data_IF_914377483414
#
_entry.id   IF_914377483414
#
_cell.length_a   1.000
_cell.length_b   1.000
_cell.length_c   1.000
_cell.angle_alpha   90.00
_cell.angle_beta   90.00
_cell.angle_gamma   90.00
#
_symmetry.space_group_name_H-M   'P 1'
#
loop_
_entity.id
_entity.type
_entity.pdbx_description
1 polymer ?
#
# COMPACT_ATOMS: atom_id res chain seq x y z
N UNK A 1 20.98 7.02 -6.66
CA UNK A 1 21.04 5.98 -5.68
C UNK A 1 22.10 5.70 -5.33
N UNK A 2 22.82 6.10 -3.96
CA UNK A 2 23.96 5.54 -3.77
C UNK A 2 24.16 4.04 -2.85
N UNK A 3 24.83 3.28 -3.24
CA UNK A 3 24.98 2.08 -2.10
C UNK A 3 25.87 2.06 -1.08
N UNK A 4 26.68 3.30 -1.07
CA UNK A 4 27.11 3.77 0.02
C UNK A 4 26.36 4.77 1.27
N UNK A 5 25.34 5.39 0.70
CA UNK A 5 24.02 5.42 1.63
C UNK A 5 23.09 4.49 2.40
N UNK A 6 23.02 3.44 2.17
CA UNK A 6 22.43 2.07 2.83
C UNK A 6 23.50 2.06 3.94
N UNK A 7 22.25 0.91 4.77
CA UNK A 7 22.96 0.56 5.67
C UNK A 7 23.76 -0.84 5.42
N UNK A 8 24.49 -1.62 6.41
CA UNK A 8 25.83 -2.25 5.59
C UNK A 8 25.37 -4.06 5.08
N UNK A 9 24.61 -4.52 6.01
CA UNK A 9 23.84 -5.11 5.60
C UNK A 9 22.19 -5.08 4.09
N UNK A 10 22.49 -4.49 4.07
CA UNK A 10 21.44 -3.93 2.57
C UNK A 10 22.32 -3.66 1.46
N UNK A 11 23.14 -3.27 1.61
CA UNK A 11 24.73 -2.59 0.72
C UNK A 11 24.39 -3.82 -0.97
N UNK A 12 24.59 -5.03 0.04
CA UNK A 12 24.60 -6.66 -1.39
C UNK A 12 23.11 -6.42 -1.95
N UNK A 13 22.25 -5.54 -1.64
CA UNK A 13 20.65 -5.44 -2.55
C UNK A 13 20.51 -4.31 -3.33
N UNK A 14 22.10 -3.47 -3.24
CA UNK A 14 21.88 -2.59 -4.46
C UNK A 14 22.81 -3.09 -5.68
N UNK A 15 22.00 -3.47 -6.65
CA UNK A 15 22.39 -4.37 -7.68
C UNK A 15 22.75 -3.60 -9.13
N UNK A 16 24.22 -3.50 -9.99
CA UNK A 16 24.00 -2.54 -11.03
C UNK A 16 22.96 -3.27 -12.02
N UNK A 17 22.41 -2.37 -12.58
CA UNK A 17 21.96 -2.66 -14.01
C UNK A 17 22.59 -2.55 -14.90
N UNK A 18 22.44 -3.29 -16.12
CA UNK A 18 23.04 -3.11 -17.32
C UNK A 18 22.82 -1.52 -18.16
N UNK A 19 21.66 -1.13 -18.03
CA UNK A 19 20.98 0.10 -18.35
C UNK A 19 21.89 1.30 -17.59
N UNK A 20 22.66 1.09 -16.61
CA UNK A 20 23.64 2.40 -16.04
C UNK A 20 23.61 2.89 -14.43
N UNK A 21 22.71 2.03 -13.90
CA UNK A 21 22.15 2.38 -12.80
C UNK A 21 21.95 1.56 -11.76
N UNK A 22 22.21 1.51 -10.15
CA UNK A 22 22.24 0.77 -9.10
C UNK A 22 20.50 0.59 -9.32
N UNK A 23 19.56 -0.64 -8.87
CA UNK A 23 18.71 -0.82 -8.16
C UNK A 23 18.63 -1.71 -7.05
N UNK A 24 17.69 -0.82 -6.38
CA UNK A 24 17.42 -2.02 -4.83
C UNK A 24 16.66 -3.55 -5.22
N UNK A 25 17.26 -4.82 -5.11
CA UNK A 25 16.45 -5.87 -4.69
C UNK A 25 15.94 -6.39 -3.77
N UNK A 26 14.80 -6.49 -3.17
CA UNK A 26 14.95 -7.07 -2.11
C UNK A 26 15.25 -8.83 -1.98
N UNK A 27 16.07 -8.78 -0.32
CA UNK A 27 16.14 -10.11 0.00
C UNK A 27 14.93 -11.19 -0.31
N UNK A 28 15.15 -12.41 -0.21
CA UNK A 28 14.31 -13.64 -0.52
C UNK A 28 13.52 -13.62 0.93
N UNK A 29 12.16 -13.59 0.79
CA UNK A 29 10.91 -13.87 1.46
C UNK A 29 10.86 -15.22 2.05
N UNK A 30 11.10 -15.44 3.24
CA UNK A 30 10.80 -14.89 4.75
C UNK A 30 12.03 -13.87 4.73
N UNK A 31 11.93 -12.81 4.94
CA UNK A 31 12.53 -11.89 5.66
C UNK A 31 13.24 -12.73 6.96
N UNK A 32 14.82 -12.46 7.39
CA UNK A 32 15.45 -12.73 8.76
C UNK A 32 14.68 -11.89 9.92
N UNK A 33 14.07 -12.00 11.02
CA UNK A 33 13.22 -10.88 12.00
C UNK A 33 13.91 -11.19 13.62
N UNK A 34 14.55 -10.75 13.75
CA UNK A 34 15.25 -10.95 15.31
C UNK A 34 14.35 -10.70 16.41
N UNK A 35 14.06 -11.31 16.85
CA UNK A 35 12.57 -11.24 17.93
C UNK A 35 13.34 -10.84 19.06
N UNK A 36 13.36 -9.62 19.73
CA UNK A 36 13.17 -9.68 21.41
C UNK A 36 12.20 -9.44 21.90
N UNK A 37 12.23 -9.00 23.31
CA UNK A 37 11.38 -9.16 24.35
C UNK A 37 10.46 -7.69 23.92
N UNK A 38 11.44 -6.70 23.46
CA UNK A 38 10.45 -5.58 22.93
C UNK A 38 10.07 -5.61 22.00
N UNK A 39 10.13 -6.15 20.90
CA UNK A 39 9.34 -6.64 20.09
C UNK A 39 8.26 -7.20 20.65
N UNK A 40 8.25 -8.34 21.03
CA UNK A 40 7.14 -9.27 21.92
C UNK A 40 6.65 -8.21 22.58
N UNK A 41 6.85 -7.40 23.41
CA UNK A 41 5.81 -6.66 23.66
C UNK A 41 4.75 -5.80 23.54
N UNK A 42 5.51 -5.23 22.26
CA UNK A 42 4.77 -4.47 20.81
C UNK A 42 3.57 -4.76 20.37
N UNK A 43 4.08 -6.44 20.02
CA UNK A 43 3.17 -7.27 19.59
C UNK A 43 1.57 -7.67 20.25
N UNK A 44 2.30 -7.95 21.72
CA UNK A 44 1.07 -8.85 22.59
C UNK A 44 0.70 -6.99 23.11
N UNK A 45 0.68 -6.02 22.95
CA UNK A 45 -0.42 -4.48 23.03
C UNK A 45 -1.22 -4.56 21.97
N UNK A 46 -0.25 -4.68 20.79
CA UNK A 46 -1.02 -4.70 19.22
C UNK A 46 -2.07 -5.64 18.90
N UNK A 47 -1.76 -6.97 19.16
CA UNK A 47 -2.93 -7.94 19.27
C UNK A 47 -4.02 -7.64 20.42
N UNK A 48 -3.59 -7.40 21.77
CA UNK A 48 -4.65 -6.88 22.88
C UNK A 48 -5.19 -5.98 22.02
N UNK A 49 -5.26 -4.71 21.58
CA UNK A 49 -5.81 -3.24 20.80
C UNK A 49 -6.81 -3.87 19.99
N UNK A 50 -5.97 -4.64 18.53
CA UNK A 50 -7.12 -5.18 17.79
C UNK A 50 -8.32 -6.01 17.83
N UNK A 51 -7.93 -7.20 18.98
CA UNK A 51 -8.90 -7.86 19.56
C UNK A 51 -10.10 -7.09 20.23
N UNK A 52 -9.68 -6.37 20.90
CA UNK A 52 -10.40 -5.11 22.30
C UNK A 52 -11.53 -4.45 20.92
N UNK A 53 -11.16 -4.09 19.56
CA UNK A 53 -11.95 -3.36 18.74
C UNK A 53 -12.52 -4.85 17.93
N UNK A 54 -12.26 -5.56 17.75
CA UNK A 54 -13.06 -6.96 17.34
C UNK A 54 -14.06 -7.45 18.08
N UNK A 55 -13.71 -7.19 19.62
CA UNK A 55 -14.66 -7.63 20.02
C UNK A 55 -15.66 -6.75 20.53
N UNK A 56 -15.41 -5.00 20.64
CA UNK A 56 -16.48 -4.09 20.55
C UNK A 56 -17.31 -4.17 19.25
N UNK A 57 -16.77 -4.50 18.35
CA UNK A 57 -17.46 -4.51 16.65
C UNK A 57 -18.48 -5.68 17.12
N UNK A 58 -18.28 -6.64 17.36
CA UNK A 58 -19.33 -7.11 17.74
C UNK A 58 -20.65 -7.13 18.26
N UNK A 59 -20.23 -6.61 19.80
CA UNK A 59 -21.29 -5.46 19.85
C UNK A 59 -22.42 -5.06 19.58
N UNK A 60 -21.75 -4.31 18.29
CA UNK A 60 -22.51 -3.19 18.13
C UNK A 60 -23.91 -3.83 17.26
N UNK A 61 -25.25 -3.40 17.12
CA UNK A 61 -26.17 -4.00 16.70
C UNK A 61 -26.29 -3.37 15.20
N UNK A 62 -25.16 -2.55 14.52
CA UNK A 62 -24.97 -2.12 13.41
C UNK A 62 -23.95 -1.69 13.00
N UNK A 63 -22.58 -2.64 13.13
CA UNK A 63 -21.02 -1.50 13.28
C UNK A 63 -20.86 -0.81 12.21
N UNK A 64 -21.61 -1.21 11.08
CA UNK A 64 -20.88 0.19 9.81
C UNK A 64 -21.73 1.13 10.47
N UNK A 65 -21.79 2.05 11.12
CA UNK A 65 -22.46 3.13 11.61
C UNK A 65 -21.02 3.66 12.10
N UNK A 66 -20.09 2.93 12.59
CA UNK A 66 -19.17 3.09 13.25
C UNK A 66 -17.82 3.58 12.35
N UNK A 67 -17.73 2.00 11.65
CA UNK A 67 -16.56 1.63 10.04
C UNK A 67 -16.71 2.86 9.43
N UNK A 68 -17.74 2.99 8.78
CA UNK A 68 -17.86 3.88 7.54
C UNK A 68 -17.23 5.10 7.60
N UNK A 69 -17.29 6.03 8.52
CA UNK A 69 -16.39 7.36 9.28
C UNK A 69 -15.07 6.99 9.51
N UNK A 70 -14.95 5.64 10.17
CA UNK A 70 -13.30 5.81 10.28
C UNK A 70 -12.41 5.47 8.82
N UNK A 71 -13.15 4.54 7.86
CA UNK A 71 -12.50 4.15 6.33
C UNK A 71 -12.45 5.59 5.48
N UNK A 72 -13.47 6.62 5.97
CA UNK A 72 -13.39 8.23 5.20
C UNK A 72 -12.03 8.43 6.11
N UNK A 73 -12.07 8.73 7.15
CA UNK A 73 -10.76 8.92 7.91
C UNK A 73 -9.63 8.63 7.18
N UNK A 74 -9.65 7.12 7.37
CA UNK A 74 -8.22 6.19 6.83
C UNK A 74 -7.74 7.26 5.08
N UNK A 75 -9.05 6.93 4.56
CA UNK A 75 -8.75 7.51 3.17
C UNK A 75 -8.39 8.69 2.92
N UNK A 76 -8.68 9.36 3.61
CA UNK A 76 -8.15 11.42 3.76
C UNK A 76 -6.57 10.82 4.30
N UNK A 77 -6.68 10.24 5.66
CA UNK A 77 -5.00 10.31 5.99
C UNK A 77 -4.20 9.46 5.37
N UNK A 78 -4.11 8.88 4.37
CA UNK A 78 -3.61 8.10 3.77
C UNK A 78 -3.28 8.67 2.41
N UNK A 79 -4.19 9.65 1.46
CA UNK A 79 -4.10 10.78 0.42
C UNK A 79 -3.09 12.11 1.49
N UNK A 80 -3.58 12.10 2.45
CA UNK A 80 -2.73 13.57 2.82
C UNK A 80 -1.02 12.78 2.96
N UNK A 81 -0.72 11.54 3.11
CA UNK A 81 0.71 10.70 3.34
C UNK A 81 1.35 11.63 1.58
N UNK A 82 0.47 11.15 0.25
CA UNK A 82 0.85 11.61 -1.12
C UNK A 82 0.77 12.70 -1.59
N UNK A 83 0.44 13.90 -0.16
CA UNK A 83 0.65 15.21 -0.39
C UNK A 83 -0.84 15.54 -1.69
N UNK A 84 -2.12 14.94 -1.18
CA UNK A 84 -3.32 14.98 -2.06
C UNK A 84 -3.87 15.29 -0.25
N UNK A 85 -4.97 16.47 -0.67
CA UNK A 85 -5.69 17.63 0.19
C UNK A 85 -7.00 17.27 0.14
N UNK A 86 -7.79 16.64 0.46
CA UNK A 86 -9.20 17.09 0.58
C UNK A 86 -9.87 17.33 1.59
N UNK A 87 -10.88 17.88 2.14
CA UNK A 87 -11.59 18.39 3.54
C UNK A 87 -12.45 17.71 3.68
N UNK A 88 -12.67 17.06 4.75
CA UNK A 88 -13.70 16.14 5.23
C UNK A 88 -14.94 16.31 5.27
N UNK A 89 -15.32 17.86 5.32
CA UNK A 89 -16.84 18.42 4.53
C UNK A 89 -17.06 18.19 3.15
N UNK A 90 -15.77 17.90 2.36
CA UNK A 90 -16.21 17.92 0.61
C UNK A 90 -16.61 16.42 0.88
N UNK A 91 -15.62 15.65 1.36
CA UNK A 91 -16.53 14.28 1.45
C UNK A 91 -17.38 13.52 1.76
N UNK A 92 -17.82 14.16 3.08
CA UNK A 92 -19.48 14.27 3.31
C UNK A 92 -20.45 14.58 2.12
N UNK A 93 -20.43 16.14 1.70
CA UNK A 93 -20.78 16.51 0.45
C UNK A 93 -21.15 15.27 -0.39
N UNK A 94 -20.02 14.21 -0.81
CA UNK A 94 -19.89 13.23 -1.96
C UNK A 94 -21.30 12.03 -1.43
N UNK A 95 -21.21 12.06 -0.22
CA UNK A 95 -22.34 11.20 0.50
C UNK A 95 -23.65 11.62 0.04
N UNK A 96 -23.78 13.12 0.18
CA UNK A 96 -25.17 13.69 0.86
C UNK A 96 -25.37 14.17 -0.56
N UNK A 97 -24.84 14.88 -1.49
CA UNK A 97 -24.97 15.69 -2.27
C UNK A 97 -23.96 14.85 -3.29
N UNK A 98 -23.78 13.83 -4.68
CA UNK A 98 -22.43 13.88 -5.22
C UNK A 98 -22.57 14.83 -6.32
N UNK A 99 -23.49 15.51 -6.64
CA UNK A 99 -23.77 16.48 -7.30
C UNK A 99 -23.10 18.08 -7.23
N UNK A 100 -22.89 18.02 -6.33
CA UNK A 100 -22.80 19.27 -5.50
C UNK A 100 -21.22 19.70 -5.14
N UNK A 101 -20.64 18.18 -5.25
CA UNK A 101 -19.09 18.47 -5.18
C UNK A 101 -18.38 19.26 -6.36
N UNK A 102 -17.55 19.80 -5.58
CA UNK A 102 -16.44 20.61 -6.99
C UNK A 102 -15.86 19.22 -7.16
N UNK A 103 -15.43 19.46 -8.62
CA UNK A 103 -14.26 18.78 -9.89
C UNK A 103 -13.34 18.62 -9.49
N UNK A 104 -12.47 18.90 -8.22
CA UNK A 104 -11.08 18.49 -7.61
C UNK A 104 -10.29 17.15 -7.55
N UNK A 105 -9.32 17.05 -8.35
CA UNK A 105 -8.76 15.88 -8.66
C UNK A 105 -8.50 15.44 -7.23
N UNK A 106 -8.01 15.95 -6.09
CA UNK A 106 -8.03 15.58 -4.66
C UNK A 106 -9.26 14.54 -4.14
N UNK A 107 -10.24 15.29 -4.53
CA UNK A 107 -11.77 14.76 -4.03
C UNK A 107 -12.19 13.51 -4.84
N UNK A 108 -11.32 13.02 -5.82
CA UNK A 108 -11.84 12.03 -6.66
C UNK A 108 -11.20 10.89 -5.98
N UNK A 109 -9.55 11.43 -6.06
CA UNK A 109 -8.66 10.41 -5.47
C UNK A 109 -9.17 9.60 -4.23
N UNK A 110 -9.36 10.19 -2.99
CA UNK A 110 -10.37 10.14 -1.78
C UNK A 110 -11.67 9.54 -1.85
N UNK A 111 -12.09 9.73 -2.94
CA UNK A 111 -13.65 8.88 -3.66
C UNK A 111 -13.26 6.94 -4.07
N UNK A 112 -12.31 7.35 -4.92
CA UNK A 112 -11.42 6.03 -5.47
C UNK A 112 -11.01 5.28 -4.49
N UNK A 113 -10.08 6.01 -3.34
CA UNK A 113 -9.52 4.59 -2.57
C UNK A 113 -10.86 4.52 -1.77
N UNK A 114 -11.85 5.32 -1.10
CA UNK A 114 -12.96 4.40 -0.55
C UNK A 114 -13.68 2.99 -1.33
N UNK A 115 -13.77 3.45 -2.48
CA UNK A 115 -13.91 2.37 -3.85
C UNK A 115 -13.41 1.72 -3.98
N UNK A 116 -12.37 1.27 -3.73
CA UNK A 116 -11.08 0.16 -3.69
C UNK A 116 -11.24 -0.36 -2.64
N UNK A 117 -11.38 0.76 -1.54
CA UNK A 117 -11.39 -0.68 -0.23
C UNK A 117 -12.71 -1.06 -0.16
N UNK A 118 -13.61 -0.79 -0.52
CA UNK A 118 -15.04 -1.10 -0.36
C UNK A 118 -15.37 -2.23 -1.07
N UNK A 119 -14.71 -2.14 -2.57
CA UNK A 119 -14.73 -3.62 -3.59
C UNK A 119 -13.59 -4.48 -2.84
N UNK A 120 -12.16 -3.88 -2.66
CA UNK A 120 -11.83 -4.89 -1.91
C UNK A 120 -12.23 -5.91 -0.31
N UNK A 121 -12.23 -5.53 0.08
CA UNK A 121 -13.34 -5.94 1.50
C UNK A 121 -14.42 -7.00 0.86
N UNK A 122 -15.19 -6.66 -0.57
CA UNK A 122 -16.62 -7.13 -1.28
C UNK A 122 -15.85 -8.71 -1.78
N UNK A 123 -14.80 -8.65 -2.48
CA UNK A 123 -14.09 -9.47 -3.15
C UNK A 123 -13.31 -10.18 -2.53
N UNK A 124 -12.92 -10.04 -1.27
CA UNK A 124 -12.03 -11.27 -0.02
C UNK A 124 -13.29 -12.18 -0.14
N UNK A 125 -14.29 -12.35 -0.61
CA UNK A 125 -15.76 -13.83 0.10
C UNK A 125 -15.35 -14.37 -0.96
N UNK A 126 -14.65 -13.85 -2.34
CA UNK A 126 -14.18 -15.05 -3.56
C UNK A 126 -13.34 -15.12 -4.22
N UNK A 127 -12.32 -14.22 -3.74
CA UNK A 127 -10.88 -14.15 -4.23
C UNK A 127 -9.46 -13.93 -3.33
N UNK A 128 -9.11 -14.29 -2.88
CA UNK A 128 -7.74 -14.57 -1.58
C UNK A 128 -7.10 -13.06 -2.30
N UNK A 129 -6.56 -12.61 -1.22
CA UNK A 129 -5.27 -11.19 -1.09
C UNK A 129 -4.39 -11.97 -1.95
N UNK A 130 -4.23 -11.19 -3.63
CA UNK A 130 -3.46 -11.92 -4.47
C UNK A 130 -3.29 -10.57 -5.04
N UNK A 131 -1.84 -10.78 -5.79
CA UNK A 131 -1.78 -9.81 -7.16
C UNK A 131 -2.82 -9.53 -8.19
N UNK A 132 -3.75 -10.41 -8.37
CA UNK A 132 -4.88 -9.92 -9.08
C UNK A 132 -5.72 -9.08 -8.67
N UNK A 133 -5.81 -9.05 -7.10
CA UNK A 133 -6.64 -8.21 -6.30
C UNK A 133 -6.16 -7.05 -6.27
N UNK A 134 -4.69 -6.74 -5.81
CA UNK A 134 -4.03 -5.89 -5.80
C UNK A 134 -4.10 -4.77 -7.35
N UNK A 135 -4.13 -5.53 -8.52
CA UNK A 135 -4.24 -4.73 -9.60
C UNK A 135 -5.47 -4.63 -9.99
N UNK A 136 -6.32 -5.20 -9.80
CA UNK A 136 -7.99 -4.60 -9.85
C UNK A 136 -8.25 -3.42 -8.84
N UNK A 137 -7.78 -3.33 -7.30
CA UNK A 137 -8.10 -2.17 -6.46
C UNK A 137 -6.84 -1.02 -7.50
N UNK A 138 -5.92 -1.12 -7.58
CA UNK A 138 -4.87 -0.33 -8.45
C UNK A 138 -5.63 0.51 -9.46
N UNK A 139 -6.38 -0.47 -10.28
CA UNK A 139 -6.84 0.09 -11.64
C UNK A 139 -8.60 1.19 -11.24
N UNK A 140 -8.44 1.21 -9.80
CA UNK A 140 -9.76 1.51 -9.12
C UNK A 140 -9.09 2.94 -8.47
N UNK A 141 -8.18 2.95 -8.13
CA UNK A 141 -7.63 4.25 -7.73
C UNK A 141 -6.66 5.26 -8.43
N UNK A 142 -6.70 4.57 -9.49
CA UNK A 142 -5.57 5.45 -10.23
C UNK A 142 -7.15 6.03 -11.57
N UNK A 143 -8.20 5.62 -11.31
CA UNK A 143 -9.48 5.38 -12.64
C UNK A 143 -9.76 7.49 -12.27
N UNK A 144 -9.43 8.11 -13.89
CA UNK A 144 -9.54 9.44 -13.81
C UNK A 144 -9.12 10.52 -12.99
N UNK A 145 -8.20 10.58 -12.55
CA UNK A 145 -7.09 10.95 -11.07
C UNK A 145 -5.66 10.89 -11.71
N UNK A 146 -4.57 12.54 -11.05
CA UNK A 146 -2.99 12.64 -11.39
C UNK A 146 -2.90 11.10 -11.22
N UNK A 147 -2.23 10.89 -12.57
CA UNK A 147 -1.86 9.38 -12.69
C UNK A 147 -2.42 8.49 -13.47
N UNK A 148 -4.13 8.51 -14.09
CA UNK A 148 -4.42 8.01 -14.17
C UNK A 148 -4.49 7.85 -15.97
N UNK A 149 -4.10 8.90 -16.16
CA UNK A 149 -3.64 9.35 -17.39
C UNK A 149 -2.40 8.06 -18.31
N UNK A 150 -2.68 7.40 -19.83
CA UNK A 150 -1.93 6.27 -20.37
C UNK A 150 -0.26 6.56 -19.78
N UNK A 151 -0.02 7.50 -19.05
CA UNK A 151 1.58 7.10 -18.53
C UNK A 151 1.88 6.53 -17.43
N UNK A 152 0.85 6.00 -16.73
CA UNK A 152 0.79 5.17 -15.24
C UNK A 152 0.12 3.48 -15.58
N UNK A 153 -0.32 3.54 -16.27
CA UNK A 153 -0.68 2.14 -16.54
C UNK A 153 -1.89 1.47 -15.75
N UNK A 154 -2.81 2.31 -15.02
CA UNK A 154 -3.97 1.46 -14.32
C UNK A 154 -4.10 0.16 -14.41
N UNK A 155 -3.81 -0.56 -13.18
CA UNK A 155 -4.34 -1.98 -13.37
C UNK A 155 -3.38 -3.02 -13.82
N UNK A 156 -2.25 -2.42 -14.12
CA UNK A 156 -0.96 -3.35 -14.92
C UNK A 156 0.23 -2.88 -13.71
N UNK A 157 1.01 -3.72 -13.93
CA UNK A 157 2.23 -3.47 -13.60
C UNK A 157 3.23 -2.36 -14.58
N UNK A 158 3.65 -1.60 -13.91
CA UNK A 158 5.41 -1.00 -14.93
C UNK A 158 5.66 -1.71 -15.80
N UNK A 159 5.89 -0.73 -16.96
CA UNK A 159 7.03 -1.63 -18.04
C UNK A 159 8.41 -0.83 -17.50
N UNK A 160 8.54 -0.03 -17.61
CA UNK A 160 9.52 1.06 -17.73
C UNK A 160 10.39 1.04 -15.86
N UNK A 161 11.09 1.58 -15.58
CA UNK A 161 11.81 2.10 -14.62
C UNK A 161 11.53 3.24 -13.52
N UNK A 162 10.55 3.00 -12.80
CA UNK A 162 10.47 4.19 -11.72
C UNK A 162 11.94 4.76 -10.44
N UNK A 163 11.87 5.22 -10.04
CA UNK A 163 12.53 6.02 -8.46
C UNK A 163 11.75 6.48 -7.80
N UNK A 164 12.13 6.65 -6.49
CA UNK A 164 11.80 7.36 -5.61
C UNK A 164 13.14 8.55 -5.18
N UNK A 165 12.93 9.87 -5.37
CA UNK A 165 13.82 10.99 -4.69
C UNK A 165 13.14 12.32 -5.12
N UNK A 166 13.95 13.55 -4.60
CA UNK A 166 13.60 14.89 -4.88
C UNK A 166 12.67 14.79 -6.08
N UNK A 167 12.16 16.10 -6.30
CA UNK A 167 11.56 16.76 -7.84
C UNK A 167 12.78 17.03 -8.63
N UNK A 168 12.76 16.19 -10.11
CA UNK A 168 13.96 16.43 -10.84
C UNK A 168 14.90 15.04 -10.66
N UNK A 169 14.60 14.69 -9.79
CA UNK A 169 15.30 13.64 -9.82
C UNK A 169 15.58 12.78 -10.71
N UNK A 170 16.47 11.99 -11.29
CA UNK A 170 16.70 10.64 -12.37
C UNK A 170 17.24 9.88 -11.43
N UNK A 171 17.62 8.38 -12.58
CA UNK A 171 17.80 7.19 -11.69
C UNK A 171 18.90 7.43 -11.38
N UNK A 172 19.97 8.43 -11.90
CA UNK A 172 21.29 8.58 -10.92
C UNK A 172 21.45 9.09 -9.73
N UNK A 173 20.57 10.01 -9.73
CA UNK A 173 20.63 11.06 -8.43
C UNK A 173 19.06 10.76 -7.57
N UNK A 174 18.42 9.25 -7.91
CA UNK A 174 17.41 8.85 -7.40
C UNK A 174 17.55 8.96 -6.27
N UNK A 175 16.80 9.16 -4.79
CA UNK A 175 17.46 8.22 -3.51
C UNK A 175 17.08 7.33 -3.23
N UNK A 176 16.42 6.38 -4.14
CA UNK A 176 15.89 4.92 -4.23
C UNK A 176 15.51 4.53 -5.50
N UNK A 177 15.91 3.67 -5.91
CA UNK A 177 15.42 2.74 -7.73
C UNK A 177 15.02 1.42 -7.13
N UNK A 178 13.89 1.21 -6.74
CA UNK A 178 13.42 -0.43 -6.99
C UNK A 178 13.59 -1.10 -7.77
N UNK A 179 13.18 -2.74 -7.48
CA UNK A 179 13.63 -3.29 -8.49
C UNK A 179 13.37 -3.56 -10.05
N UNK A 180 13.91 -3.99 -11.08
CA UNK A 180 13.77 -3.54 -12.65
C UNK A 180 12.41 -4.37 -12.89
N UNK A 181 11.62 -3.60 -13.63
CA UNK A 181 10.13 -4.13 -14.17
C UNK A 181 10.45 -5.64 -14.61
N UNK A 182 11.73 -5.92 -15.23
CA UNK A 182 11.68 -7.62 -15.64
C UNK A 182 11.64 -8.36 -14.08
N UNK A 183 11.85 -8.34 -13.07
CA UNK A 183 11.71 -9.20 -11.86
C UNK A 183 10.95 -8.71 -10.90
N UNK A 184 9.98 -7.72 -11.29
CA UNK A 184 8.26 -7.73 -11.01
C UNK A 184 7.87 -9.52 -10.31
N UNK A 185 7.37 -9.71 -11.33
CA UNK A 185 6.68 -11.33 -11.50
C UNK A 185 7.59 -12.15 -10.98
N UNK A 186 8.75 -12.22 -10.52
CA UNK A 186 9.19 -13.38 -10.04
C UNK A 186 9.43 -12.91 -7.96
N UNK A 187 9.50 -11.51 -7.62
CA UNK A 187 9.40 -11.09 -6.37
C UNK A 187 7.47 -10.75 -6.04
N UNK A 188 7.08 -10.67 -6.74
CA UNK A 188 5.64 -10.47 -6.38
C UNK A 188 4.87 -12.01 -6.36
N UNK A 189 5.63 -13.03 -6.92
CA UNK A 189 5.11 -14.18 -6.73
C UNK A 189 5.70 -15.18 -5.53
N UNK A 190 6.67 -14.53 -5.51
CA UNK A 190 7.42 -15.11 -4.13
C UNK A 190 6.35 -14.20 -3.16
N UNK A 191 6.22 -12.80 -2.96
CA UNK A 191 4.89 -11.83 -2.02
C UNK A 191 4.09 -12.69 -1.57
N UNK A 192 3.51 -13.79 -2.98
CA UNK A 192 1.90 -14.29 -2.99
C UNK A 192 2.00 -15.29 -1.81
N UNK A 193 3.53 -16.22 -2.59
CA UNK A 193 3.45 -17.60 -1.95
C UNK A 193 3.60 -17.50 -0.08
N UNK A 194 4.54 -15.82 -0.39
CA UNK A 194 4.60 -16.09 1.32
C UNK A 194 3.58 -16.07 2.18
N UNK A 195 2.73 -14.55 1.53
CA UNK A 195 1.33 -14.18 2.59
C UNK A 195 0.36 -15.54 2.53
N UNK A 196 0.74 -16.46 1.85
CA UNK A 196 -0.64 -17.71 1.92
C UNK A 196 0.24 -18.85 2.68
N UNK A 197 1.53 -18.85 2.64
CA UNK A 197 2.29 -20.00 3.43
C UNK A 197 1.87 -20.14 4.75
N UNK A 198 1.77 -21.38 5.00
CA UNK A 198 1.54 -22.16 6.46
C UNK A 198 2.99 -21.43 7.35
N UNK A 199 2.38 -20.45 8.55
CA UNK A 199 3.44 -20.08 8.99
C UNK A 199 3.07 -19.86 10.55
N UNK A 200 4.17 -19.74 11.51
CA UNK A 200 4.11 -19.45 13.23
C UNK A 200 3.84 -18.14 12.94
N UNK A 201 4.73 -17.54 12.30
CA UNK A 201 4.39 -15.99 12.53
C UNK A 201 3.11 -15.04 12.55
N UNK A 202 2.87 -14.47 13.88
CA UNK A 202 1.73 -13.84 14.11
C UNK A 202 1.29 -13.04 12.78
N UNK A 203 -0.15 -13.01 12.57
CA UNK A 203 -0.95 -11.90 11.46
C UNK A 203 0.37 -10.49 11.40
N UNK A 204 -0.06 -10.17 12.48
CA UNK A 204 0.67 -8.74 12.58
C UNK A 204 1.63 -8.38 11.96
N UNK A 205 2.92 -9.71 12.17
CA UNK A 205 4.26 -9.73 12.08
C UNK A 205 4.21 -9.91 10.52
N UNK A 206 3.16 -11.11 10.28
CA UNK A 206 3.31 -10.70 8.66
C UNK A 206 2.80 -9.90 7.45
N UNK A 207 2.11 -9.18 8.31
CA UNK A 207 1.49 -7.70 7.49
C UNK A 207 2.86 -6.75 7.89
N UNK A 208 3.74 -6.96 8.38
CA UNK A 208 4.57 -5.46 8.37
C UNK A 208 5.63 -5.70 7.76
N UNK A 209 5.78 -7.12 7.19
CA UNK A 209 6.80 -7.43 6.48
C UNK A 209 6.49 -7.89 5.09
#
# INVERSE_FOLDING_TARGET
MTPAEYHESERQHCQWQPSGYYAFVPPVLPPELPIDWELAALLSEADRAVAELSGAGRLLPNPHLLIRPYLRREAVLSSYIEETYAEMEELLLLDISPKSVPKKSSVREVSNHLRALETGLQRLATLPISTRLMLELHEILLRDVRGGNASKTPGEYRRSQNWIGRAGSTLATATFVPPPPERLGEMLSAWENYLHAESREPDLVKIAL
#
